data_IF_405582580709
#
_entry.id   IF_405582580709
#
_cell.length_a   1.000
_cell.length_b   1.000
_cell.length_c   1.000
_cell.angle_alpha   90.00
_cell.angle_beta   90.00
_cell.angle_gamma   90.00
#
_symmetry.space_group_name_H-M   'P 1'
#
loop_
_entity.id
_entity.type
_entity.pdbx_description
1 polymer ?
#
# COMPACT_ATOMS: atom_id res chain seq x y z
N UNK A 1 5.56 -2.59 1.09
CA UNK A 1 4.11 -1.70 1.58
C UNK A 1 5.14 -0.26 2.39
N UNK A 2 4.81 0.91 2.31
CA UNK A 2 5.96 1.61 2.75
C UNK A 2 4.61 2.42 3.26
N UNK A 3 4.39 3.20 4.80
CA UNK A 3 3.75 4.46 5.09
C UNK A 3 4.42 5.71 4.90
N UNK A 4 4.30 6.43 4.36
CA UNK A 4 3.96 7.94 3.92
C UNK A 4 3.84 8.89 4.90
N UNK A 5 4.00 9.58 5.73
CA UNK A 5 3.64 11.12 6.34
C UNK A 5 4.47 12.33 5.66
N UNK A 6 3.09 13.15 5.16
CA UNK A 6 3.77 14.50 4.50
C UNK A 6 5.05 14.17 3.39
N UNK A 7 4.75 13.07 2.76
CA UNK A 7 5.06 12.64 1.45
C UNK A 7 6.73 11.74 2.25
N UNK A 8 7.08 11.82 2.90
CA UNK A 8 8.04 10.79 3.81
C UNK A 8 8.06 9.70 4.21
N UNK A 9 8.75 8.35 3.69
CA UNK A 9 8.74 7.06 4.19
C UNK A 9 8.96 6.86 5.70
N UNK A 10 7.95 6.39 6.34
CA UNK A 10 8.30 6.74 8.11
C UNK A 10 7.99 4.95 8.13
N UNK A 11 7.51 4.31 7.64
CA UNK A 11 7.42 3.05 8.08
C UNK A 11 7.27 1.89 7.03
N UNK A 12 8.42 0.84 6.82
CA UNK A 12 7.66 -0.40 5.81
C UNK A 12 7.93 -1.65 6.29
N UNK A 13 6.71 -2.15 5.43
CA UNK A 13 6.33 -3.70 6.15
C UNK A 13 6.24 -4.75 4.20
N UNK A 14 6.38 -5.71 4.19
CA UNK A 14 6.49 -6.59 3.90
C UNK A 14 5.60 -7.61 3.65
N UNK A 15 5.39 -8.42 2.85
CA UNK A 15 4.73 -10.27 2.65
C UNK A 15 5.92 -10.98 3.02
N UNK A 16 5.43 -11.81 2.83
CA UNK A 16 6.02 -13.36 2.60
C UNK A 16 6.49 -13.61 1.29
N UNK A 17 7.32 -14.35 0.76
CA UNK A 17 7.35 -14.56 -0.68
C UNK A 17 6.81 -15.69 -1.41
N UNK A 18 5.91 -15.77 -1.91
CA UNK A 18 5.23 -16.41 -2.72
C UNK A 18 6.08 -16.84 -3.76
N UNK A 19 6.50 -18.04 -4.17
CA UNK A 19 7.21 -18.62 -4.98
C UNK A 19 6.45 -19.37 -6.27
N UNK A 20 7.09 -18.95 -7.22
CA UNK A 20 6.60 -20.34 -8.82
C UNK A 20 4.91 -19.78 -8.67
N UNK A 21 4.43 -18.40 -9.05
CA UNK A 21 2.59 -18.09 -9.16
C UNK A 21 2.69 -16.76 -9.71
N UNK A 22 1.83 -16.83 -10.79
CA UNK A 22 2.01 -15.20 -10.98
C UNK A 22 0.19 -14.50 -10.28
N UNK A 23 -0.19 -15.82 -9.56
CA UNK A 23 -1.79 -15.37 -8.93
C UNK A 23 -0.88 -15.28 -7.49
N UNK A 24 -0.47 -14.74 -6.39
CA UNK A 24 -0.04 -15.08 -5.29
C UNK A 24 -1.42 -14.36 -4.71
N UNK A 25 -1.40 -15.48 -3.39
CA UNK A 25 -2.36 -15.61 -2.56
C UNK A 25 -1.63 -15.13 -1.16
N UNK A 26 -1.60 -13.85 -0.65
CA UNK A 26 -0.76 -13.36 0.68
C UNK A 26 -2.01 -13.66 2.20
N UNK A 27 -2.68 -13.27 2.03
CA UNK A 27 -3.52 -13.64 3.06
C UNK A 27 -2.81 -12.95 4.66
N UNK A 28 -2.46 -11.72 4.59
CA UNK A 28 -1.41 -10.78 5.97
C UNK A 28 -1.85 -9.56 6.00
N UNK A 29 -1.78 -9.53 7.64
CA UNK A 29 -2.61 -8.20 7.88
C UNK A 29 -1.48 -7.57 8.38
N UNK A 30 -1.28 -5.99 8.23
CA UNK A 30 -0.49 -4.95 8.65
C UNK A 30 -1.15 -4.08 9.62
N UNK A 31 -0.24 -3.71 10.46
CA UNK A 31 -1.04 -2.29 11.34
C UNK A 31 0.16 -1.77 11.65
N UNK A 32 -0.34 -0.41 11.05
CA UNK A 32 0.72 1.04 11.38
C UNK A 32 0.21 2.04 12.14
N UNK A 33 0.93 2.56 12.96
CA UNK A 33 1.36 3.79 13.98
C UNK A 33 0.92 4.85 13.38
N UNK A 34 -0.10 5.22 13.13
CA UNK A 34 -0.17 7.17 12.77
C UNK A 34 0.74 7.90 13.52
N UNK A 35 1.42 8.61 13.04
CA UNK A 35 2.48 10.01 13.74
C UNK A 35 1.46 10.72 14.83
N UNK A 36 1.90 10.77 16.19
CA UNK A 36 1.17 11.56 17.02
C UNK A 36 1.43 13.06 16.92
N UNK A 37 0.24 13.47 16.59
CA UNK A 37 -0.24 14.71 15.42
C UNK A 37 -0.17 14.79 14.47
N UNK A 38 -0.46 13.56 13.78
CA UNK A 38 -1.42 13.84 12.72
C UNK A 38 -3.15 13.94 12.83
N UNK A 39 -3.39 15.05 12.16
CA UNK A 39 -4.85 15.26 12.45
C UNK A 39 -5.69 14.38 11.35
N UNK A 40 -6.28 13.26 11.34
CA UNK A 40 -6.58 12.08 10.46
C UNK A 40 -5.79 11.57 9.71
N UNK A 41 -6.27 11.62 8.48
CA UNK A 41 -5.53 11.33 7.60
C UNK A 41 -4.92 11.62 6.04
N UNK A 42 -4.94 13.12 6.37
CA UNK A 42 -5.01 13.95 5.38
C UNK A 42 -3.19 13.94 4.78
N UNK A 43 -2.50 13.81 5.73
CA UNK A 43 -1.08 13.48 4.82
C UNK A 43 -0.62 12.15 5.21
N UNK A 44 -1.88 11.28 5.00
CA UNK A 44 -1.05 9.45 5.29
C UNK A 44 -1.24 9.30 3.57
N UNK A 45 -0.06 8.58 3.48
CA UNK A 45 -0.58 7.84 2.20
C UNK A 45 0.56 6.34 2.21
N UNK A 46 -0.04 5.63 1.72
CA UNK A 46 0.21 4.13 1.50
C UNK A 46 0.99 3.95 -0.22
N UNK A 47 2.06 3.52 0.05
CA UNK A 47 3.29 3.32 -1.00
C UNK A 47 2.79 1.62 -1.50
N UNK A 48 2.37 0.86 -2.45
CA UNK A 48 2.61 -0.94 -2.68
C UNK A 48 3.15 -0.65 -3.76
N UNK A 49 4.34 -1.87 -3.48
CA UNK A 49 5.11 -2.30 -4.82
C UNK A 49 5.05 -3.98 -4.63
N UNK A 50 4.53 -4.19 -5.86
CA UNK A 50 4.61 -5.48 -6.10
C UNK A 50 6.33 -5.65 -6.40
N UNK A 51 6.52 -6.66 -6.29
CA UNK A 51 7.93 -6.72 -5.83
C UNK A 51 8.21 -8.43 -7.15
N UNK A 52 8.53 -8.55 -7.89
CA UNK A 52 9.77 -10.32 -8.59
C UNK A 52 10.69 -10.47 -7.11
N UNK A 53 10.87 -11.14 -6.79
CA UNK A 53 12.16 -11.66 -5.76
C UNK A 53 12.63 -12.64 -6.54
N UNK A 54 13.90 -12.20 -6.64
CA UNK A 54 15.07 -13.05 -7.30
C UNK A 54 16.20 -13.50 -5.66
N UNK A 55 16.67 -14.83 -5.99
CA UNK A 55 17.81 -15.04 -5.06
C UNK A 55 19.15 -14.54 -5.26
N UNK A 56 19.36 -13.95 -6.82
CA UNK A 56 20.58 -13.88 -7.16
C UNK A 56 20.51 -12.62 -7.54
N UNK A 57 20.25 -12.53 -8.54
CA UNK A 57 19.50 -10.54 -8.96
C UNK A 57 19.22 -10.04 -8.20
N UNK A 58 18.88 -8.56 -8.43
CA UNK A 58 18.21 -7.29 -7.82
C UNK A 58 16.84 -8.14 -8.29
N UNK A 59 15.79 -7.82 -7.27
CA UNK A 59 14.27 -7.62 -6.71
C UNK A 59 13.78 -6.41 -7.93
N UNK A 60 13.08 -7.05 -8.84
CA UNK A 60 12.54 -6.18 -9.80
C UNK A 60 11.36 -5.57 -9.21
N UNK A 61 10.56 -4.49 -9.96
CA UNK A 61 9.56 -3.93 -9.51
C UNK A 61 8.32 -4.11 -10.55
N UNK A 62 7.60 -5.02 -10.33
CA UNK A 62 6.57 -5.42 -11.44
C UNK A 62 5.66 -4.21 -11.47
N UNK A 63 5.35 -3.86 -10.43
CA UNK A 63 3.91 -2.54 -10.19
C UNK A 63 3.78 -2.07 -9.25
N UNK A 64 3.11 -0.96 -9.12
CA UNK A 64 3.39 -0.13 -8.05
C UNK A 64 1.81 0.56 -7.64
N UNK A 65 1.10 0.51 -6.49
CA UNK A 65 0.04 1.07 -5.82
C UNK A 65 -0.22 2.54 -4.71
N UNK A 66 -1.13 3.74 -4.78
CA UNK A 66 -0.54 4.15 -3.74
C UNK A 66 -1.80 4.39 -3.57
N UNK A 67 -2.28 5.12 -2.25
CA UNK A 67 -3.43 5.33 -1.96
C UNK A 67 -3.03 6.44 -0.92
N UNK A 68 -4.00 7.49 -0.88
CA UNK A 68 -4.20 8.59 -0.05
C UNK A 68 -3.22 9.60 -0.43
N UNK A 69 -2.15 9.20 -0.97
CA UNK A 69 -1.46 10.95 -2.01
C UNK A 69 -2.10 11.73 -3.07
N UNK A 70 -2.12 12.77 -3.26
CA UNK A 70 -2.01 13.60 -3.80
C UNK A 70 -2.23 13.28 -5.78
N UNK A 71 -1.45 11.90 -5.65
CA UNK A 71 -1.19 11.29 -7.01
C UNK A 71 -2.43 9.88 -7.00
N UNK A 72 -3.10 10.18 -6.22
CA UNK A 72 -4.08 8.92 -6.29
C UNK A 72 -5.61 9.07 -7.58
N UNK A 73 -5.91 8.37 -8.14
CA UNK A 73 -6.63 8.78 -9.11
C UNK A 73 -7.64 7.30 -9.14
N UNK A 74 -9.05 7.15 -9.89
CA UNK A 74 -9.65 6.16 -10.29
C UNK A 74 -9.71 5.92 -8.95
N UNK A 75 -9.52 3.94 -9.00
CA UNK A 75 -10.21 3.38 -7.59
C UNK A 75 -9.38 3.43 -6.65
N UNK A 76 -8.39 4.00 -6.74
CA UNK A 76 -7.20 4.17 -5.80
C UNK A 76 -7.89 5.52 -4.90
N UNK A 77 -8.27 6.54 -5.62
CA UNK A 77 -8.23 7.90 -4.61
C UNK A 77 -10.13 7.07 -4.37
N UNK A 78 -10.86 6.08 -5.01
CA UNK A 78 -12.14 5.96 -4.17
C UNK A 78 -11.72 5.26 -2.90
N UNK A 79 -11.64 4.00 -3.03
CA UNK A 79 -10.53 3.56 -1.77
C UNK A 79 -10.36 4.15 -0.73
N UNK A 80 -9.27 5.40 -1.09
CA UNK A 80 -9.21 5.87 0.14
C UNK A 80 -10.24 6.84 0.62
N UNK A 81 -10.64 7.54 0.14
CA UNK A 81 -11.78 8.03 0.91
C UNK A 81 -13.14 7.10 1.55
N UNK A 82 -13.29 5.97 1.17
CA UNK A 82 -14.50 5.51 1.70
C UNK A 82 -13.53 4.65 3.33
N UNK A 83 -12.11 4.69 3.05
CA UNK A 83 -11.54 4.22 4.17
C UNK A 83 -11.29 5.62 5.32
N UNK A 84 -11.00 6.31 5.07
CA UNK A 84 -11.37 7.88 5.38
C UNK A 84 -12.91 8.01 6.39
N UNK A 85 -13.99 8.23 5.19
CA UNK A 85 -15.41 7.99 5.76
C UNK A 85 -16.28 7.22 6.26
N UNK A 86 -15.47 6.31 6.60
CA UNK A 86 -16.06 4.75 7.17
C UNK A 86 -15.08 3.79 8.12
N UNK A 87 -15.05 4.93 9.06
CA UNK A 87 -14.41 4.81 10.32
C UNK A 87 -14.26 3.21 11.08
N UNK A 88 -13.55 2.54 11.28
CA UNK A 88 -13.58 1.12 11.73
C UNK A 88 -14.40 -0.08 10.93
N UNK A 89 -14.43 0.77 9.98
CA UNK A 89 -15.35 -0.69 8.64
C UNK A 89 -13.72 -1.09 7.59
N UNK A 90 -13.62 -1.92 7.77
CA UNK A 90 -12.92 -3.09 6.84
C UNK A 90 -13.68 -2.62 4.80
N UNK A 91 -12.44 -2.15 4.34
CA UNK A 91 -12.90 -2.10 3.09
C UNK A 91 -11.99 -2.31 1.84
N UNK A 92 -12.32 -3.39 1.20
CA UNK A 92 -11.58 -4.06 0.60
C UNK A 92 -11.79 -3.51 -1.04
N UNK A 93 -11.27 -3.57 -2.07
CA UNK A 93 -11.16 -3.44 -3.71
C UNK A 93 -9.91 -3.80 -4.32
N UNK A 94 -10.16 -4.01 -5.70
CA UNK A 94 -9.38 -4.57 -6.53
C UNK A 94 -8.44 -3.21 -7.08
N UNK A 95 -7.32 -3.32 -7.43
CA UNK A 95 -6.67 -2.60 -8.01
C UNK A 95 -5.69 -2.53 -8.89
N UNK A 96 -5.48 -2.20 -10.60
CA UNK A 96 -4.82 -2.15 -11.32
C UNK A 96 -3.55 -1.74 -11.16
N UNK A 97 -1.91 -2.50 -10.81
CA UNK A 97 -1.25 -2.18 -10.82
C UNK A 97 -0.36 -1.29 -12.14
N UNK A 98 -0.05 0.52 -11.29
CA UNK A 98 1.09 0.91 -12.60
C UNK A 98 2.52 0.94 -12.75
N UNK A 99 3.02 0.95 -13.72
CA UNK A 99 4.61 0.30 -14.46
C UNK A 99 5.64 1.53 -13.59
#
# INVERSE_FOLDING_TARGET
MYLLYNSQRIAKKKTHVKKRTLNPVFNESFVFDIPAGAEGLDNVSLEFLLLDWDRVTKNEVIGRLELGSSKSTGSALHHWNEVCNSPRRQIAEWHKLRE
#
